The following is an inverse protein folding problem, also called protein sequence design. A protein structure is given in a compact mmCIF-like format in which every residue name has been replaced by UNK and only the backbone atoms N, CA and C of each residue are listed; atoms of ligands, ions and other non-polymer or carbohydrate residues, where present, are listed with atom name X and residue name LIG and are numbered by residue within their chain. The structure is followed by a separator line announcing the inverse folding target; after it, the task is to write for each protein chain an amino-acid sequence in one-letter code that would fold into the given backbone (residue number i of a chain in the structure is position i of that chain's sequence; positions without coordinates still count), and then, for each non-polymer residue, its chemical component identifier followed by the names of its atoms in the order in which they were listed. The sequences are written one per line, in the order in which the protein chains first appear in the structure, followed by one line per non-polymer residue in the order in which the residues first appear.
data_IF_207628832458
#
_entry.id   IF_207628832458
#
_cell.length_a   1.000
_cell.length_b   1.000
_cell.length_c   1.000
_cell.angle_alpha   90.00
_cell.angle_beta   90.00
_cell.angle_gamma   90.00
#
_symmetry.space_group_name_H-M   'P 1'
#
loop_
_entity.id
_entity.type
_entity.pdbx_description
1 polymer ?
#
# COMPACT_ATOMS: atom_id res chain seq x y z
N UNK A 1 -8.14 -21.68 14.29
CA UNK A 1 -9.13 -21.36 13.60
C UNK A 1 -9.47 -22.55 12.86
N UNK A 2 -11.17 -22.83 13.08
CA UNK A 2 -11.59 -23.89 11.53
C UNK A 2 -10.64 -23.80 10.82
N UNK A 3 -10.82 -24.86 10.05
CA UNK A 3 -10.42 -24.86 8.93
C UNK A 3 -11.48 -25.32 7.72
N UNK A 4 -12.24 -24.37 7.07
CA UNK A 4 -13.01 -24.40 6.61
C UNK A 4 -13.12 -25.42 4.97
N UNK A 5 -11.92 -25.70 4.51
CA UNK A 5 -11.71 -26.65 3.40
C UNK A 5 -12.61 -27.73 3.67
N UNK A 6 -12.54 -28.11 5.54
CA UNK A 6 -13.10 -29.48 5.94
C UNK A 6 -14.18 -29.26 5.75
N UNK A 7 -15.30 -27.81 6.11
CA UNK A 7 -16.32 -27.76 6.68
C UNK A 7 -17.59 -28.21 5.74
N UNK A 8 -18.68 -29.08 5.66
CA UNK A 8 -19.71 -29.51 4.62
C UNK A 8 -20.07 -27.94 4.51
N UNK A 9 -20.94 -27.27 3.69
CA UNK A 9 -21.40 -26.21 3.19
C UNK A 9 -20.92 -25.42 2.57
N UNK A 10 -19.61 -25.40 3.16
CA UNK A 10 -18.73 -23.76 2.90
C UNK A 10 -18.27 -24.77 1.17
N UNK A 11 -18.57 -23.19 0.36
CA UNK A 11 -17.94 -23.29 -1.57
C UNK A 11 -16.24 -23.53 -1.62
N UNK A 12 -15.87 -24.91 -2.26
CA UNK A 12 -14.61 -24.69 -2.16
C UNK A 12 -13.98 -23.64 -3.31
N UNK A 13 -14.75 -23.47 -4.43
CA UNK A 13 -14.64 -22.79 -5.79
C UNK A 13 -15.81 -21.93 -6.34
N UNK A 14 -15.95 -20.88 -7.17
CA UNK A 14 -16.98 -19.65 -7.70
C UNK A 14 -16.98 -18.65 -6.92
N UNK A 15 -15.54 -18.75 -5.93
CA UNK A 15 -15.68 -17.07 -5.71
C UNK A 15 -14.80 -15.97 -6.60
N UNK A 16 -15.32 -15.03 -6.10
CA UNK A 16 -14.72 -13.81 -6.97
C UNK A 16 -13.90 -12.58 -5.73
N UNK A 17 -12.52 -12.74 -6.96
CA UNK A 17 -12.00 -11.74 -5.64
C UNK A 17 -12.31 -10.56 -5.61
N UNK A 18 -12.74 -9.90 -4.83
CA UNK A 18 -13.08 -8.35 -4.50
C UNK A 18 -12.10 -7.49 -4.74
N UNK A 19 -10.82 -7.65 -3.04
CA UNK A 19 -9.84 -6.71 -3.72
C UNK A 19 -8.65 -7.35 -2.41
N UNK A 20 -8.10 -6.72 -2.35
CA UNK A 20 -6.09 -7.40 -2.05
C UNK A 20 -5.93 -5.80 -1.12
N UNK A 21 -5.79 -6.34 0.15
CA UNK A 21 -5.26 -5.26 1.38
C UNK A 21 -3.76 -5.86 2.15
N UNK A 22 -3.26 -4.48 1.86
CA UNK A 22 -2.04 -4.88 2.88
C UNK A 22 -2.78 -4.07 4.20
N UNK A 23 -2.59 -5.02 5.62
CA UNK A 23 -2.80 -4.30 6.78
C UNK A 23 -1.84 -4.04 7.68
N UNK A 24 -0.67 -3.89 7.32
CA UNK A 24 0.57 -3.15 7.95
C UNK A 24 0.10 -1.70 7.17
N UNK A 25 0.08 -0.95 8.56
CA UNK A 25 0.27 0.60 8.26
C UNK A 25 1.44 1.13 7.92
N UNK A 26 1.61 2.14 7.43
CA UNK A 26 2.26 3.36 7.53
C UNK A 26 3.57 3.22 8.31
N UNK A 27 4.68 3.10 8.43
CA UNK A 27 6.11 3.08 9.63
C UNK A 27 5.60 1.89 10.83
N UNK A 28 4.45 1.19 10.52
CA UNK A 28 4.13 0.10 11.56
C UNK A 28 5.72 -0.88 11.19
N UNK A 29 6.29 -1.85 12.11
CA UNK A 29 7.20 -2.80 12.26
C UNK A 29 6.55 -4.29 12.05
N UNK A 30 7.31 -5.13 12.00
CA UNK A 30 6.71 -6.52 11.40
C UNK A 30 6.10 -6.94 12.79
N UNK A 31 7.11 -6.59 13.97
CA UNK A 31 6.67 -7.12 15.36
C UNK A 31 4.95 -6.53 15.76
N UNK A 32 4.97 -5.34 15.21
CA UNK A 32 4.10 -4.30 15.11
C UNK A 32 2.67 -4.69 14.51
N UNK A 33 2.67 -5.39 13.78
CA UNK A 33 1.72 -6.12 12.99
C UNK A 33 0.71 -6.81 13.26
N UNK A 34 -0.66 -6.66 13.32
CA UNK A 34 -1.96 -7.31 13.80
C UNK A 34 -2.29 -8.24 12.59
N UNK A 35 -1.75 -9.63 12.80
CA UNK A 35 -1.59 -9.92 11.14
C UNK A 35 -2.94 -10.81 11.35
N UNK A 36 -3.65 -11.10 10.26
CA UNK A 36 -5.10 -11.84 10.44
C UNK A 36 -4.68 -13.28 9.69
N UNK A 37 -5.78 -13.90 10.84
CA UNK A 37 -5.68 -15.63 10.21
C UNK A 37 -6.84 -15.55 9.18
N UNK A 38 -5.71 -16.66 8.43
CA UNK A 38 -7.20 -17.19 7.22
C UNK A 38 -8.17 -17.57 6.82
N UNK A 39 -9.15 -16.98 7.48
CA UNK A 39 -10.66 -17.47 6.99
C UNK A 39 -10.94 -19.38 6.47
N UNK A 40 -10.27 -19.80 5.03
CA UNK A 40 -10.74 -20.62 4.78
C UNK A 40 -9.78 -21.99 5.40
N UNK A 41 -8.26 -21.22 5.68
CA UNK A 41 -7.45 -22.57 6.18
C UNK A 41 -6.59 -22.72 7.48
N UNK A 42 -7.29 -21.38 8.32
CA UNK A 42 -6.93 -20.80 9.73
C UNK A 42 -5.10 -20.81 9.69
N UNK A 43 -4.56 -20.98 8.27
CA UNK A 43 -2.97 -20.21 8.43
C UNK A 43 -3.09 -18.71 9.06
N UNK A 44 -2.15 -18.45 9.98
CA UNK A 44 -1.88 -17.10 10.87
C UNK A 44 -0.87 -16.29 9.92
N UNK A 45 -0.72 -15.73 10.51
CA UNK A 45 0.24 -14.03 9.83
C UNK A 45 0.14 -13.52 8.48
N UNK A 46 -1.15 -13.74 7.86
CA UNK A 46 -1.32 -12.87 7.04
C UNK A 46 -1.34 -11.80 6.82
N UNK A 47 -0.07 -11.08 6.38
CA UNK A 47 0.01 -9.73 6.03
C UNK A 47 -1.07 -9.17 4.40
N UNK A 48 -0.82 -9.57 3.16
CA UNK A 48 -1.62 -9.28 2.19
C UNK A 48 -3.14 -10.01 2.73
N UNK A 49 -4.37 -9.64 2.22
CA UNK A 49 -5.38 -9.94 3.00
C UNK A 49 -6.33 -9.85 1.44
N UNK A 50 -6.48 -11.18 1.09
CA UNK A 50 -7.42 -11.08 -0.27
C UNK A 50 -8.93 -11.34 0.55
N UNK A 51 -9.77 -10.00 -0.38
CA UNK A 51 -11.43 -10.14 0.17
C UNK A 51 -11.77 -10.99 -0.66
N UNK A 52 -12.84 -12.16 -0.85
CA UNK A 52 -13.38 -12.63 -1.50
C UNK A 52 -14.73 -13.01 -1.07
N UNK A 53 -15.89 -13.19 -2.41
CA UNK A 53 -17.34 -13.53 -2.15
C UNK A 53 -17.62 -14.45 -3.00
N UNK A 54 -18.62 -15.24 -3.00
CA UNK A 54 -19.85 -16.21 -3.24
C UNK A 54 -21.02 -15.86 -3.38
N UNK A 55 -21.54 -16.07 -4.43
CA UNK A 55 -23.06 -15.49 -4.68
C UNK A 55 -23.98 -16.66 -3.83
N UNK A 56 -23.56 -17.76 -3.84
CA UNK A 56 -24.53 -19.30 -2.66
C UNK A 56 -24.13 -18.50 -1.51
N UNK A 57 -23.08 -17.43 -0.75
CA UNK A 57 -22.48 -17.79 0.77
C UNK A 57 -22.11 -16.57 1.20
N UNK A 58 -23.35 -16.10 1.98
CA UNK A 58 -23.48 -14.68 1.96
C UNK A 58 -22.61 -13.66 2.52
N UNK A 59 -21.28 -14.50 3.70
CA UNK A 59 -20.14 -13.86 3.64
C UNK A 59 -18.96 -13.66 3.05
N UNK A 60 -18.35 -12.19 3.12
CA UNK A 60 -17.28 -12.24 2.34
C UNK A 60 -15.64 -13.16 3.27
N UNK A 61 -14.82 -13.35 2.99
CA UNK A 61 -14.04 -14.37 3.03
C UNK A 61 -12.96 -13.53 3.07
N UNK A 62 -11.94 -13.25 4.33
CA UNK A 62 -10.98 -12.64 4.10
C UNK A 62 -9.53 -14.18 4.19
N UNK A 63 -8.61 -13.79 3.19
CA UNK A 63 -7.62 -14.96 2.85
C UNK A 63 -6.12 -14.72 2.50
N UNK A 64 -5.81 -16.33 2.36
CA UNK A 64 -3.82 -15.77 1.62
C UNK A 64 -4.36 -15.66 0.42
N UNK A 65 -3.24 -15.84 -0.31
CA UNK A 65 -2.80 -15.92 -1.48
C UNK A 65 -2.92 -16.97 -2.16
N UNK A 66 -2.57 -17.90 -1.41
CA UNK A 66 -2.73 -19.56 -2.09
C UNK A 66 -4.35 -20.12 -1.78
N UNK A 67 -5.07 -19.74 -0.78
CA UNK A 67 -6.53 -19.98 -0.87
C UNK A 67 -7.19 -18.85 -1.80
N UNK A 68 -6.84 -17.81 -1.71
CA UNK A 68 -8.23 -17.10 -2.92
C UNK A 68 -7.35 -17.46 -4.51
N UNK A 69 -6.72 -18.40 -4.83
CA UNK A 69 -6.10 -18.45 -5.88
C UNK A 69 -6.95 -19.75 -6.19
N UNK A 70 -6.95 -20.96 -5.42
CA UNK A 70 -7.68 -21.87 -5.17
C UNK A 70 -9.57 -21.81 -5.23
N UNK A 71 -9.90 -20.73 -4.31
CA UNK A 71 -11.14 -20.58 -4.44
C UNK A 71 -11.97 -19.92 -5.43
N UNK A 72 -11.04 -18.76 -6.53
CA UNK A 72 -11.50 -18.08 -7.50
C UNK A 72 -10.96 -19.07 -8.66
N UNK A 73 -10.24 -19.97 -8.65
CA UNK A 73 -10.06 -20.74 -9.69
C UNK A 73 -8.54 -19.41 -10.65
N UNK A 74 -8.55 -18.47 -10.33
CA UNK A 74 -7.84 -17.63 -10.81
C UNK A 74 -6.33 -17.50 -10.09
N UNK A 75 -4.96 -17.85 -10.96
CA UNK A 75 -3.73 -17.88 -10.35
C UNK A 75 -3.13 -16.71 -10.84
N UNK A 76 -3.61 -16.33 -11.40
CA UNK A 76 -2.76 -14.74 -11.99
C UNK A 76 -2.86 -13.53 -11.16
N UNK A 77 -4.51 -13.09 -11.17
CA UNK A 77 -4.75 -11.70 -10.13
C UNK A 77 -4.42 -11.56 -9.08
N UNK A 78 -5.03 -12.49 -8.41
CA UNK A 78 -4.35 -12.80 -6.73
C UNK A 78 -3.33 -12.34 -6.85
N UNK A 79 -2.33 -13.16 -7.08
CA UNK A 79 -0.58 -12.94 -6.93
C UNK A 79 -0.42 -11.97 -7.58
N UNK A 80 -0.72 -10.99 -8.68
CA UNK A 80 -0.06 -9.90 -9.30
C UNK A 80 -0.81 -8.69 -8.72
N UNK A 81 -2.09 -8.47 -7.98
CA UNK A 81 -2.22 -7.78 -7.01
C UNK A 81 -1.58 -7.72 -5.87
N UNK A 82 -0.90 -8.78 -4.75
CA UNK A 82 -0.04 -9.16 -4.03
C UNK A 82 1.30 -8.73 -4.65
N UNK A 83 1.74 -8.63 -5.46
CA UNK A 83 2.93 -8.27 -6.10
C UNK A 83 2.93 -6.90 -6.40
N UNK A 84 1.87 -6.33 -6.41
CA UNK A 84 1.55 -4.86 -6.72
C UNK A 84 1.95 -4.25 -5.04
N UNK A 85 1.22 -4.46 -3.82
CA UNK A 85 1.18 -3.99 -3.28
C UNK A 85 2.92 -4.52 -2.32
N UNK A 86 3.04 -5.46 -2.80
CA UNK A 86 4.58 -5.69 -2.12
C UNK A 86 5.45 -4.41 -2.77
N UNK A 87 5.58 -4.16 -3.96
CA UNK A 87 6.00 -3.39 -4.89
C UNK A 87 6.35 -1.63 -4.54
N UNK A 88 4.76 -1.75 -4.09
CA UNK A 88 4.22 -0.26 -3.91
C UNK A 88 4.90 -0.15 -2.24
N UNK A 89 4.62 -1.15 -1.30
CA UNK A 89 5.70 -1.09 0.12
C UNK A 89 7.45 -0.69 0.40
N UNK A 90 7.65 -1.84 -0.64
CA UNK A 90 9.38 -1.79 -1.21
C UNK A 90 9.89 -0.04 -1.25
N UNK A 91 8.71 -0.20 -2.85
CA UNK A 91 9.23 1.76 -2.64
C UNK A 91 9.02 2.51 -2.02
N UNK A 92 7.88 2.88 -1.49
CA UNK A 92 7.37 3.47 0.18
C UNK A 92 8.81 3.44 0.80
N UNK A 93 9.13 2.17 1.39
CA UNK A 93 10.50 2.19 2.52
C UNK A 93 11.86 2.85 1.62
N UNK A 94 12.12 2.21 0.76
CA UNK A 94 13.60 2.95 -0.04
C UNK A 94 13.12 4.22 -0.47
N UNK A 95 11.83 4.97 -0.53
CA UNK A 95 11.91 6.67 -0.50
C UNK A 95 12.56 7.17 0.01
N UNK A 96 12.19 7.26 2.04
CA UNK A 96 12.66 8.32 2.38
C UNK A 96 14.54 8.21 2.11
N UNK A 97 15.23 7.12 2.17
CA UNK A 97 16.47 6.92 1.90
C UNK A 97 16.96 6.88 0.71
N UNK A 98 16.04 7.51 -0.51
CA UNK A 98 16.94 8.45 -1.82
C UNK A 98 17.89 9.43 -1.56
N UNK A 99 18.28 9.65 -2.11
CA UNK A 99 19.80 10.76 -2.26
C UNK A 99 18.66 12.12 -2.11
N UNK A 100 18.06 12.85 -1.29
CA UNK A 100 17.40 13.79 -1.22
C UNK A 100 18.78 15.07 -1.15
N UNK A 101 19.16 16.02 -2.06
CA UNK A 101 20.20 17.17 -1.64
C UNK A 101 19.44 18.41 -1.40
N UNK A 102 20.50 18.75 -0.84
CA UNK A 102 20.10 20.15 0.18
C UNK A 102 20.45 21.51 -0.57
N UNK A 103 19.54 22.36 -0.46
CA UNK A 103 20.07 23.11 -1.50
C UNK A 103 20.99 24.44 0.07
N UNK A 104 21.18 25.82 -0.57
CA UNK A 104 22.02 26.77 -0.17
C UNK A 104 20.64 27.01 0.96
N UNK A 105 19.89 27.16 0.62
CA UNK A 105 18.42 28.02 1.40
C UNK A 105 17.77 26.87 2.29
N UNK A 106 18.56 25.32 2.73
CA UNK A 106 17.72 24.25 3.45
C UNK A 106 16.50 23.73 2.93
N UNK A 107 16.34 24.18 1.29
CA UNK A 107 15.33 23.20 1.04
C UNK A 107 16.42 21.72 0.60
N UNK A 108 14.98 20.38 0.75
CA UNK A 108 15.58 19.63 0.36
C UNK A 108 14.89 19.08 -1.11
N UNK A 109 15.51 18.69 -2.01
CA UNK A 109 14.80 18.37 -3.17
C UNK A 109 15.49 17.12 -4.08
N UNK A 110 14.82 16.69 -4.52
CA UNK A 110 14.77 14.72 -5.74
C UNK A 110 14.26 14.96 -6.69
N UNK A 111 15.25 14.75 -7.80
CA UNK A 111 14.91 14.58 -9.27
C UNK A 111 14.35 13.41 -9.56
N UNK A 112 12.93 12.86 -9.55
CA UNK A 112 12.69 11.58 -9.87
C UNK A 112 12.20 11.54 -11.46
N UNK A 113 12.39 10.97 -12.26
CA UNK A 113 11.70 10.51 -13.65
C UNK A 113 11.24 12.06 -14.33
N UNK A 114 12.04 12.47 -14.10
CA UNK A 114 12.56 13.73 -14.96
C UNK A 114 10.99 15.31 -14.11
N UNK A 115 10.98 14.77 -12.97
CA UNK A 115 10.16 15.74 -12.35
C UNK A 115 10.86 16.17 -11.00
N UNK A 116 10.83 17.28 -10.68
CA UNK A 116 11.23 18.02 -9.71
C UNK A 116 10.19 18.11 -8.50
N UNK A 117 11.19 17.65 -7.59
CA UNK A 117 10.41 17.40 -5.99
C UNK A 117 11.18 18.48 -5.26
N UNK A 118 10.45 19.31 -4.71
CA UNK A 118 11.39 20.37 -3.66
C UNK A 118 10.48 20.41 -2.39
N UNK A 119 10.81 20.35 -1.19
CA UNK A 119 10.10 20.34 0.71
C UNK A 119 11.12 21.75 0.59
N UNK A 120 10.34 22.45 1.18
CA UNK A 120 10.96 23.78 1.53
C UNK A 120 10.20 24.43 2.86
N UNK A 121 10.43 25.02 3.84
CA UNK A 121 10.11 25.83 4.84
C UNK A 121 9.05 27.07 4.44
N UNK A 122 7.76 26.88 4.52
CA UNK A 122 6.99 28.07 5.20
C UNK A 122 7.56 28.91 5.63
N UNK A 123 7.43 30.28 5.62
CA UNK A 123 8.50 31.08 6.56
C UNK A 123 7.36 31.45 7.61
N UNK A 124 5.54 31.64 7.20
CA UNK A 124 4.72 31.84 8.35
C UNK A 124 4.56 30.95 9.46
N UNK A 125 4.85 29.63 9.01
CA UNK A 125 3.96 28.39 9.30
C UNK A 125 5.04 27.43 10.34
N UNK A 126 6.78 28.12 10.15
CA UNK A 126 7.80 27.12 10.16
C UNK A 126 7.73 25.61 9.67
N UNK A 127 6.23 25.26 9.08
CA UNK A 127 6.08 23.83 8.71
C UNK A 127 6.60 23.61 7.61
N UNK A 128 6.95 22.29 6.79
CA UNK A 128 7.33 21.96 5.54
C UNK A 128 6.17 21.92 4.42
N UNK A 129 6.37 22.28 3.54
CA UNK A 129 5.32 22.47 2.28
C UNK A 129 6.40 21.45 0.98
N UNK A 130 5.64 20.88 0.50
CA UNK A 130 5.87 20.31 -0.59
C UNK A 130 5.75 20.60 -2.49
N UNK A 131 6.73 21.16 -3.41
CA UNK A 131 6.58 21.58 -4.61
C UNK A 131 7.00 20.39 -5.67
N UNK A 132 5.90 20.12 -6.19
CA UNK A 132 6.36 19.01 -7.73
C UNK A 132 6.38 20.00 -8.89
N UNK A 133 7.45 20.43 -9.18
CA UNK A 133 7.46 21.28 -10.60
C UNK A 133 7.56 22.33 -10.00
N UNK A 134 6.31 22.85 -11.06
CA UNK A 134 5.43 24.40 -10.64
C UNK A 134 4.31 24.48 -10.03
N UNK A 135 3.95 22.94 -9.20
CA UNK A 135 2.81 22.81 -8.06
C UNK A 135 2.62 23.01 -6.78
N UNK A 136 2.74 23.91 -6.32
CA UNK A 136 2.83 24.18 -4.90
C UNK A 136 1.40 22.68 -4.07
N UNK A 137 1.77 22.31 -3.22
CA UNK A 137 0.97 21.59 -2.40
C UNK A 137 0.50 22.09 -1.59
N UNK A 138 -0.82 22.42 -0.79
CA UNK A 138 -1.53 23.01 -0.05
C UNK A 138 -1.36 22.78 1.42
N UNK A 139 -0.52 21.22 1.50
CA UNK A 139 -0.89 20.69 3.22
C UNK A 139 0.33 21.18 3.70
N UNK A 140 0.54 21.33 5.34
CA UNK A 140 1.87 21.71 5.53
C UNK A 140 2.69 20.23 6.67
N UNK A 141 3.57 19.85 6.45
CA UNK A 141 3.99 18.83 7.46
C UNK A 141 5.05 19.24 8.64
N UNK A 142 5.05 18.33 9.54
CA UNK A 142 5.63 18.86 11.11
C UNK A 142 7.27 19.06 10.89
N UNK A 143 7.98 18.11 9.84
CA UNK A 143 9.16 17.39 9.66
C UNK A 143 8.85 16.82 8.17
N UNK A 144 10.66 16.62 8.05
CA UNK A 144 11.35 16.33 6.37
C UNK A 144 11.11 15.31 5.89
N UNK A 145 10.21 13.98 7.03
CA UNK A 145 10.15 12.78 6.52
C UNK A 145 9.36 12.62 6.53
N UNK A 146 7.96 13.18 7.28
CA UNK A 146 6.73 13.15 6.46
C UNK A 146 5.92 14.48 5.56
N UNK A 147 7.37 14.92 5.17
CA UNK A 147 7.17 15.56 3.63
C UNK A 147 7.54 14.64 2.60
N UNK A 148 8.70 13.87 2.78
CA UNK A 148 9.52 12.94 1.89
C UNK A 148 8.09 11.93 1.67
N UNK A 149 7.71 11.60 2.68
CA UNK A 149 5.68 10.29 2.12
C UNK A 149 4.84 11.34 1.64
N UNK A 150 4.74 12.30 1.68
CA UNK A 150 3.78 12.77 0.98
C UNK A 150 4.46 13.47 -0.41
N UNK A 151 5.26 13.20 -0.49
CA UNK A 151 5.93 13.46 -1.86
C UNK A 151 5.66 12.30 -2.44
N UNK A 152 6.08 10.72 -2.05
CA UNK A 152 5.76 9.87 -2.42
C UNK A 152 4.33 9.27 -2.67
N UNK A 153 3.25 9.37 -1.86
CA UNK A 153 1.69 9.43 -1.85
C UNK A 153 1.83 10.49 -3.39
N UNK A 154 1.81 11.53 -3.38
CA UNK A 154 1.50 12.64 -4.35
C UNK A 154 2.23 11.53 -5.77
N UNK A 155 3.26 11.28 -6.28
CA UNK A 155 4.24 11.06 -7.03
C UNK A 155 3.07 9.50 -7.67
N UNK A 156 2.55 8.50 -6.91
CA UNK A 156 1.85 7.57 -7.20
C UNK A 156 0.05 7.57 -7.32
N UNK A 157 -0.02 8.95 -6.69
CA UNK A 157 -1.49 9.30 -7.28
C UNK A 157 -1.54 9.72 -8.32
N UNK A 158 -0.40 11.00 -8.82
CA UNK A 158 -0.25 11.32 -10.83
C UNK A 158 -0.02 10.15 -11.55
N UNK A 159 0.99 9.24 -10.21
CA UNK A 159 0.78 8.51 -11.83
C UNK A 159 -0.19 7.46 -12.03
N UNK A 160 -1.18 7.28 -10.77
CA UNK A 160 -2.47 6.48 -11.16
C UNK A 160 -3.54 6.85 -12.07
N UNK A 161 -3.74 8.85 -12.06
CA UNK A 161 -4.17 9.27 -12.93
C UNK A 161 -3.82 9.25 -14.48
N UNK A 162 -2.70 9.21 -14.50
CA UNK A 162 -2.13 9.37 -15.70
C UNK A 162 -1.29 10.83 -16.21
N UNK A 163 -0.87 11.58 -15.18
CA UNK A 163 -0.68 12.81 -15.02
C UNK A 163 0.93 13.06 -14.70
N UNK A 164 1.13 12.20 -14.61
CA UNK A 164 2.69 11.63 -14.27
C UNK A 164 3.76 11.64 -15.28
#
# INVERSE_FOLDING_TARGET
MPNYWKISGVPHKGWRLLDVEDIREDGQSECDTDYECCMMCGHDKIRYVHIVSHDEYGEEFRVGCNCAEKMTGDYLNPERRERELKNRASRKSNWKNREWRVSRNDNYFLNYENHHLLIFRDRFSGKFKLKIDDKYGNNKYDDVDNAKIAAFKNVEYLKERGKW
#
